data_IF_681503903635
#
_entry.id   IF_681503903635
#
_cell.length_a   1.000
_cell.length_b   1.000
_cell.length_c   1.000
_cell.angle_alpha   90.00
_cell.angle_beta   90.00
_cell.angle_gamma   90.00
#
_symmetry.space_group_name_H-M   'P 1'
#
loop_
_entity.id
_entity.type
_entity.pdbx_description
1 polymer ?
#
# COMPACT_ATOMS: atom_id res chain seq x y z
N UNK A 1 -0.03 20.46 -8.49
CA UNK A 1 0.47 22.11 -8.94
C UNK A 1 1.05 22.59 -10.07
N UNK A 2 0.73 23.46 -10.96
CA UNK A 2 1.27 23.38 -12.09
C UNK A 2 2.67 24.50 -11.46
N UNK A 3 3.77 24.18 -11.15
CA UNK A 3 4.86 24.68 -11.08
C UNK A 3 4.88 26.75 -11.61
N UNK A 4 5.14 27.72 -11.11
CA UNK A 4 4.86 29.00 -12.13
C UNK A 4 6.55 29.24 -11.92
N UNK A 5 7.19 29.81 -12.97
CA UNK A 5 8.58 30.44 -13.12
C UNK A 5 8.18 31.87 -12.81
N UNK A 6 9.19 31.73 -12.11
CA UNK A 6 9.24 33.32 -10.93
C UNK A 6 9.93 34.32 -12.01
N UNK A 7 10.44 33.77 -13.33
CA UNK A 7 10.82 34.85 -14.46
C UNK A 7 9.63 35.25 -15.53
N UNK A 8 8.81 34.24 -15.11
CA UNK A 8 7.67 35.01 -16.04
C UNK A 8 6.28 35.55 -15.39
N UNK A 9 6.88 35.29 -14.19
CA UNK A 9 6.25 36.59 -13.19
C UNK A 9 6.89 38.10 -13.39
N UNK A 10 8.05 38.03 -12.97
CA UNK A 10 8.91 39.19 -13.59
C UNK A 10 8.74 39.82 -15.01
N UNK A 11 8.54 39.08 -15.74
CA UNK A 11 8.10 39.65 -17.24
C UNK A 11 6.78 40.49 -17.30
N UNK A 12 5.70 39.69 -16.67
CA UNK A 12 3.98 40.14 -16.31
C UNK A 12 4.50 41.55 -15.66
N UNK A 13 4.90 41.67 -14.15
CA UNK A 13 5.75 42.68 -13.48
C UNK A 13 6.04 43.70 -14.38
N UNK A 14 6.74 43.47 -15.39
CA UNK A 14 7.96 44.27 -16.17
C UNK A 14 6.67 45.42 -17.17
N UNK A 15 5.97 44.08 -17.53
CA UNK A 15 4.92 44.70 -18.49
C UNK A 15 3.53 45.41 -18.25
N UNK A 16 3.45 45.79 -17.02
CA UNK A 16 2.64 46.22 -16.67
C UNK A 16 3.25 47.63 -16.05
N UNK A 17 4.47 47.94 -16.13
CA UNK A 17 5.17 49.30 -15.83
C UNK A 17 5.35 49.79 -14.46
N UNK A 18 5.83 48.76 -13.55
CA UNK A 18 5.91 48.92 -12.35
C UNK A 18 7.65 49.43 -11.88
N UNK A 19 7.24 50.06 -10.42
CA UNK A 19 8.64 51.23 -10.36
C UNK A 19 9.42 49.82 -10.25
N UNK A 20 10.95 50.07 -10.89
CA UNK A 20 12.03 49.06 -11.01
C UNK A 20 12.52 48.76 -9.56
N UNK A 21 12.09 49.68 -8.57
CA UNK A 21 12.15 49.72 -6.64
C UNK A 21 11.36 48.58 -6.55
N UNK A 22 10.46 48.53 -6.95
CA UNK A 22 9.24 47.60 -6.15
C UNK A 22 9.04 46.15 -7.04
N UNK A 23 9.65 46.56 -7.66
CA UNK A 23 9.55 44.93 -8.77
C UNK A 23 11.01 43.78 -7.90
N UNK A 24 11.90 45.16 -7.83
CA UNK A 24 13.39 44.07 -7.37
C UNK A 24 12.79 43.56 -5.92
N UNK A 25 11.83 44.13 -5.21
CA UNK A 25 11.54 44.16 -3.74
C UNK A 25 10.75 42.71 -3.85
N UNK A 26 10.09 42.68 -4.71
CA UNK A 26 8.83 41.27 -5.29
C UNK A 26 9.68 40.55 -5.87
N UNK A 27 10.54 40.43 -6.23
CA UNK A 27 11.70 39.29 -6.67
C UNK A 27 12.17 38.75 -5.89
N UNK A 28 12.52 39.85 -5.07
CA UNK A 28 13.15 39.14 -3.50
C UNK A 28 12.91 38.23 -2.44
N UNK A 29 11.12 38.71 -2.25
CA UNK A 29 10.64 38.00 -1.76
C UNK A 29 10.38 36.91 -2.07
N UNK A 30 9.90 36.84 -3.21
CA UNK A 30 9.67 35.61 -4.19
C UNK A 30 10.67 34.55 -4.29
N UNK A 31 11.79 34.89 -4.21
CA UNK A 31 12.92 34.10 -4.28
C UNK A 31 13.36 33.59 -3.07
N UNK A 32 13.45 34.02 -2.00
CA UNK A 32 13.57 33.51 -0.01
C UNK A 32 12.29 32.71 0.20
N UNK A 33 10.55 33.02 -1.06
CA UNK A 33 9.84 31.77 -0.04
C UNK A 33 9.70 30.46 -1.14
N UNK A 34 10.64 30.67 -2.27
CA UNK A 34 10.86 29.56 -3.00
C UNK A 34 12.35 29.07 -2.61
N UNK A 35 13.08 29.39 -1.55
CA UNK A 35 14.13 28.71 -1.41
C UNK A 35 13.58 27.25 -1.11
N UNK A 36 14.08 26.12 -0.98
CA UNK A 36 13.72 25.15 -1.10
C UNK A 36 14.02 25.21 0.38
N UNK A 37 13.06 24.85 1.59
CA UNK A 37 13.34 24.77 2.99
C UNK A 37 14.52 23.55 2.95
N UNK A 38 15.92 23.72 3.54
CA UNK A 38 16.39 22.90 3.33
C UNK A 38 15.88 21.37 3.57
N UNK A 39 16.08 20.63 2.79
CA UNK A 39 15.42 19.38 2.81
C UNK A 39 16.35 18.53 3.77
N UNK A 40 15.79 18.68 4.94
CA UNK A 40 16.27 17.86 6.26
C UNK A 40 16.59 16.34 5.70
N UNK A 41 17.99 16.04 5.36
CA UNK A 41 17.95 15.01 4.78
C UNK A 41 17.11 13.55 5.01
N UNK A 42 16.29 13.08 4.34
CA UNK A 42 14.78 12.00 4.98
C UNK A 42 15.67 10.68 4.67
N UNK A 43 15.52 10.60 6.40
CA UNK A 43 16.22 9.13 6.25
C UNK A 43 15.64 7.94 5.26
N UNK A 44 16.92 7.28 4.70
CA UNK A 44 16.24 6.44 3.51
C UNK A 44 15.22 5.32 3.37
N UNK A 45 14.42 5.85 2.49
CA UNK A 45 13.09 5.43 2.73
C UNK A 45 13.49 3.66 2.79
N UNK A 46 12.43 3.63 4.05
CA UNK A 46 12.77 2.21 4.70
C UNK A 46 11.76 0.84 3.89
N UNK A 47 12.59 0.13 3.40
CA UNK A 47 11.85 -1.05 2.60
C UNK A 47 10.43 -1.68 3.90
N UNK A 48 9.09 -1.05 3.52
CA UNK A 48 8.08 -2.17 3.93
C UNK A 48 7.54 -3.09 3.91
N UNK A 49 7.38 -4.02 4.61
CA UNK A 49 6.52 -5.36 4.54
C UNK A 49 5.03 -5.23 4.26
N UNK A 50 4.36 -6.14 4.04
CA UNK A 50 2.62 -6.16 4.33
C UNK A 50 3.00 -7.41 5.18
N UNK A 51 1.58 -7.59 6.42
CA UNK A 51 1.47 -8.70 6.89
C UNK A 51 0.01 -8.70 6.95
N UNK A 52 -0.90 -9.79 7.46
CA UNK A 52 -2.28 -9.80 7.78
C UNK A 52 -2.39 -10.30 9.42
N UNK A 53 -3.49 -9.52 9.20
CA UNK A 53 -3.71 -9.09 10.94
C UNK A 53 -5.31 -9.68 10.82
N UNK A 54 -5.01 -10.84 11.54
CA UNK A 54 -6.10 -11.67 11.66
C UNK A 54 -7.01 -11.82 13.50
N UNK A 55 -8.34 -10.84 13.30
CA UNK A 55 -9.14 -10.97 14.46
C UNK A 55 -9.29 -12.99 14.80
N UNK A 56 -9.03 -13.63 15.62
CA UNK A 56 -9.50 -14.63 16.82
C UNK A 56 -9.70 -14.24 18.01
N UNK A 57 -10.74 -13.86 18.55
CA UNK A 57 -10.87 -14.01 19.53
C UNK A 57 -11.44 -15.16 20.41
N UNK A 58 -12.29 -16.16 19.11
CA UNK A 58 -12.95 -17.59 19.25
C UNK A 58 -11.97 -18.42 19.23
N UNK A 59 -10.78 -18.27 19.38
CA UNK A 59 -9.28 -19.22 19.58
C UNK A 59 -9.91 -20.16 18.03
N UNK A 60 -9.99 -19.82 17.19
CA UNK A 60 -10.62 -20.77 15.81
C UNK A 60 -9.40 -21.28 15.28
N UNK A 61 -8.58 -20.75 14.84
CA UNK A 61 -7.36 -21.02 14.63
C UNK A 61 -6.43 -21.56 15.05
N UNK A 62 -5.66 -22.96 14.62
CA UNK A 62 -5.22 -24.23 15.22
C UNK A 62 -3.69 -22.84 15.94
N UNK A 63 -3.17 -23.63 17.30
CA UNK A 63 -2.43 -23.21 17.90
C UNK A 63 -0.49 -23.21 17.46
N UNK A 64 0.52 -22.78 17.15
CA UNK A 64 1.35 -23.14 16.87
C UNK A 64 1.97 -23.58 15.30
N UNK A 65 0.80 -23.05 14.44
CA UNK A 65 1.44 -22.99 13.49
C UNK A 65 1.48 -21.54 12.61
N UNK A 66 2.35 -21.41 12.07
CA UNK A 66 2.24 -19.74 11.26
C UNK A 66 1.48 -19.84 10.30
N UNK A 67 0.80 -18.96 9.73
CA UNK A 67 -0.11 -18.87 8.65
C UNK A 67 0.51 -17.95 7.53
N UNK A 68 0.53 -18.16 6.38
CA UNK A 68 0.95 -17.09 5.58
C UNK A 68 -0.53 -17.19 4.14
N UNK A 69 -0.48 -15.74 3.72
CA UNK A 69 -1.73 -15.64 2.51
C UNK A 69 -1.31 -14.49 1.78
N UNK A 70 -1.69 -14.71 0.76
CA UNK A 70 -1.93 -13.35 -0.12
C UNK A 70 -2.99 -12.23 0.03
N UNK A 71 -2.30 -11.00 -0.03
CA UNK A 71 -3.18 -9.65 -0.11
C UNK A 71 -3.57 -9.34 -1.18
N UNK A 72 -5.35 -9.60 -1.11
CA UNK A 72 -6.32 -9.22 -3.03
C UNK A 72 -7.38 -8.30 -2.42
N UNK A 73 -7.44 -7.72 -3.34
CA UNK A 73 -9.37 -7.37 -3.34
C UNK A 73 -9.87 -6.95 -4.82
N UNK A 74 -11.16 -7.40 -4.30
CA UNK A 74 -12.18 -7.80 -5.24
C UNK A 74 -13.10 -5.99 -4.96
N UNK A 75 -13.89 -5.79 -5.90
CA UNK A 75 -14.81 -4.73 -6.34
C UNK A 75 -16.11 -5.10 -4.56
N UNK A 76 -16.51 -4.16 -3.94
CA UNK A 76 -17.20 -4.07 -2.63
C UNK A 76 -18.30 -4.47 -2.78
N UNK A 77 -19.03 -4.41 -4.07
CA UNK A 77 -20.11 -5.48 -4.27
C UNK A 77 -20.40 -6.53 -4.82
N UNK A 78 -18.80 -7.48 -4.90
CA UNK A 78 -19.20 -8.88 -4.76
C UNK A 78 -18.08 -9.61 -3.83
N UNK A 79 -19.04 -10.61 -3.88
CA UNK A 79 -18.59 -11.79 -2.50
C UNK A 79 -17.11 -11.99 -2.76
N UNK A 80 -16.44 -11.91 -1.28
CA UNK A 80 -15.21 -12.45 -1.48
C UNK A 80 -15.28 -14.10 -1.64
N UNK A 81 -16.36 -14.90 -1.46
CA UNK A 81 -16.16 -16.14 -1.05
C UNK A 81 -15.75 -16.62 -3.30
N UNK A 82 -16.00 -15.56 -3.89
CA UNK A 82 -16.02 -16.17 -5.65
C UNK A 82 -14.44 -15.19 -5.85
N UNK A 83 -13.57 -15.09 -5.04
CA UNK A 83 -12.08 -14.51 -5.05
C UNK A 83 -11.18 -15.81 -5.91
N UNK A 84 -11.25 -17.43 -5.18
CA UNK A 84 -10.53 -18.20 -5.84
C UNK A 84 -10.96 -18.43 -7.00
N UNK A 85 -12.78 -18.50 -7.12
CA UNK A 85 -13.08 -18.87 -8.84
C UNK A 85 -12.35 -17.99 -9.39
N UNK A 86 -12.30 -16.90 -9.19
CA UNK A 86 -12.06 -15.69 -10.10
C UNK A 86 -10.26 -15.21 -10.14
N UNK A 87 -9.79 -15.80 -9.65
CA UNK A 87 -7.97 -16.44 -9.76
C UNK A 87 -8.09 -17.49 -10.48
N UNK A 88 -9.07 -18.40 -10.50
CA UNK A 88 -8.81 -19.75 -11.53
C UNK A 88 -9.18 -19.17 -12.86
N UNK A 89 -9.87 -18.46 -13.20
CA UNK A 89 -10.64 -18.04 -14.53
C UNK A 89 -9.21 -16.88 -15.25
N UNK A 90 -8.29 -16.37 -14.53
CA UNK A 90 -7.09 -15.25 -14.80
C UNK A 90 -6.49 -16.50 -15.08
N UNK A 91 -6.26 -17.39 -14.19
CA UNK A 91 -5.10 -18.78 -14.91
C UNK A 91 -5.55 -19.05 -15.73
N UNK A 92 -6.86 -19.63 -16.33
CA UNK A 92 -7.04 -20.44 -17.27
C UNK A 92 -7.19 -19.51 -18.49
N UNK A 93 -7.28 -18.29 -18.37
CA UNK A 93 -7.18 -17.24 -19.93
C UNK A 93 -5.85 -16.88 -19.84
N UNK A 94 -5.01 -16.69 -18.92
CA UNK A 94 -3.23 -17.07 -19.15
C UNK A 94 -2.62 -18.00 -19.63
N UNK A 95 -3.02 -19.60 -19.09
CA UNK A 95 -2.75 -20.66 -19.83
C UNK A 95 -3.14 -20.82 -21.37
N UNK A 96 -4.15 -20.05 -21.87
CA UNK A 96 -4.45 -20.06 -23.24
C UNK A 96 -3.37 -19.56 -24.31
N UNK A 97 -2.70 -18.55 -23.38
CA UNK A 97 -1.55 -17.58 -24.22
C UNK A 97 0.13 -18.43 -25.00
N UNK A 98 0.09 -17.92 -25.56
CA UNK A 98 1.49 -18.10 -26.28
C UNK A 98 2.71 -18.37 -25.18
N UNK A 99 2.76 -17.40 -24.06
CA UNK A 99 3.10 -17.54 -23.05
C UNK A 99 3.08 -18.65 -22.20
N UNK A 100 1.49 -18.89 -21.34
CA UNK A 100 1.07 -19.20 -20.92
C UNK A 100 0.96 -20.63 -20.92
N UNK A 101 1.10 -21.25 -22.48
CA UNK A 101 1.21 -22.44 -23.15
C UNK A 101 2.65 -22.87 -22.66
N UNK A 102 3.93 -21.80 -23.07
CA UNK A 102 5.40 -22.00 -22.64
C UNK A 102 5.56 -22.48 -21.20
N UNK A 103 4.42 -21.50 -20.28
CA UNK A 103 4.80 -21.62 -18.71
C UNK A 103 3.70 -21.43 -18.06
N UNK A 104 2.45 -22.68 -18.12
CA UNK A 104 1.39 -22.53 -17.57
C UNK A 104 1.77 -22.41 -15.92
N UNK A 105 0.83 -22.08 -15.75
CA UNK A 105 0.55 -21.68 -14.02
C UNK A 105 -0.22 -22.75 -13.48
N UNK A 106 0.24 -23.40 -12.61
CA UNK A 106 -0.25 -24.61 -12.38
C UNK A 106 -1.47 -24.61 -10.62
N UNK A 107 0.18 -24.17 -9.98
CA UNK A 107 -0.32 -23.83 -8.35
C UNK A 107 -1.27 -22.06 -8.16
N UNK A 108 -1.78 -21.67 -7.46
CA UNK A 108 -2.57 -20.31 -7.13
C UNK A 108 -1.06 -19.71 -6.78
N UNK A 109 0.02 -20.11 -5.82
CA UNK A 109 1.23 -19.01 -5.51
C UNK A 109 2.46 -19.03 -6.67
N UNK A 110 2.27 -19.97 -7.60
CA UNK A 110 2.85 -19.36 -9.08
C UNK A 110 2.04 -18.96 -9.61
N UNK A 111 0.87 -18.44 -9.99
CA UNK A 111 -0.33 -18.16 -10.06
C UNK A 111 -0.05 -16.52 -9.98
N UNK A 112 -0.01 -15.83 -8.56
CA UNK A 112 0.11 -14.71 -8.21
C UNK A 112 1.31 -14.06 -7.61
N UNK A 113 2.36 -15.10 -8.37
CA UNK A 113 3.93 -14.80 -8.59
C UNK A 113 4.29 -14.26 -9.91
N UNK A 114 3.62 -14.84 -10.80
CA UNK A 114 3.94 -14.71 -12.19
C UNK A 114 3.40 -14.65 -13.24
N UNK A 115 1.71 -14.62 -13.27
CA UNK A 115 0.78 -14.41 -14.04
C UNK A 115 0.44 -12.68 -14.21
N UNK A 116 0.64 -11.88 -15.34
CA UNK A 116 0.60 -10.62 -15.68
C UNK A 116 -0.56 -10.18 -14.95
N UNK A 117 -0.36 -8.78 -14.26
CA UNK A 117 -1.67 -8.06 -13.33
C UNK A 117 -2.85 -8.30 -14.34
N UNK A 118 -2.41 -7.79 -15.37
CA UNK A 118 -3.92 -7.59 -16.11
C UNK A 118 -5.07 -8.61 -16.32
N UNK A 119 -4.16 -9.96 -16.33
CA UNK A 119 -5.20 -10.67 -16.02
C UNK A 119 -6.19 -11.43 -15.42
N UNK A 120 -5.27 -10.50 -13.70
CA UNK A 120 -5.92 -10.78 -12.81
C UNK A 120 -7.37 -9.78 -12.64
N UNK A 121 -7.00 -9.11 -13.59
CA UNK A 121 -7.58 -7.43 -13.05
C UNK A 121 -9.42 -7.87 -14.55
N UNK A 122 -8.68 -8.21 -15.02
CA UNK A 122 -9.97 -8.83 -16.40
C UNK A 122 -11.25 -9.70 -15.62
N UNK A 123 -10.62 -10.66 -14.36
CA UNK A 123 -10.97 -11.23 -13.70
C UNK A 123 -11.47 -10.77 -12.50
N UNK A 124 -11.85 -9.22 -12.22
CA UNK A 124 -12.26 -8.88 -10.79
C UNK A 124 -11.39 -8.93 -9.53
N UNK A 125 -9.93 -9.11 -9.97
CA UNK A 125 -9.24 -9.30 -8.78
C UNK A 125 -7.60 -8.37 -8.83
N UNK A 126 -7.70 -7.96 -8.16
CA UNK A 126 -6.41 -7.63 -8.01
C UNK A 126 -5.56 -7.75 -6.44
N UNK A 127 -4.76 -8.57 -7.04
CA UNK A 127 -3.04 -9.06 -6.30
C UNK A 127 -2.19 -7.43 -5.86
N UNK A 128 -2.23 -7.64 -4.36
CA UNK A 128 -1.44 -6.74 -3.57
C UNK A 128 0.22 -7.32 -3.38
N UNK A 129 0.02 -7.95 -2.72
CA UNK A 129 1.80 -9.08 -2.50
C UNK A 129 1.50 -10.34 -3.88
N UNK A 130 3.13 -10.11 -3.98
CA UNK A 130 3.21 -11.63 -5.18
C UNK A 130 3.53 -13.01 -4.54
N UNK A 131 4.39 -11.94 -3.71
CA UNK A 131 4.65 -13.63 -1.93
C UNK A 131 3.59 -13.60 -1.13
N UNK A 132 3.80 -14.71 -0.44
CA UNK A 132 2.41 -14.99 0.55
C UNK A 132 3.51 -14.46 1.93
N UNK A 133 2.51 -13.59 2.64
CA UNK A 133 2.93 -12.80 3.81
C UNK A 133 2.59 -13.39 4.85
N UNK A 134 3.35 -12.91 6.01
CA UNK A 134 2.98 -14.09 7.28
C UNK A 134 1.55 -13.48 7.95
N UNK A 135 0.24 -14.21 8.41
CA UNK A 135 -0.18 -13.53 9.06
C UNK A 135 0.06 -13.26 10.94
N UNK A 136 -0.42 -12.42 11.60
CA UNK A 136 -0.45 -12.12 12.79
C UNK A 136 -1.96 -12.53 13.49
N UNK A 137 -1.88 -13.36 14.56
CA UNK A 137 -3.10 -12.90 15.39
C UNK A 137 -3.69 -12.20 16.33
N UNK A 138 -4.64 -11.79 16.48
CA UNK A 138 -5.22 -10.41 17.77
C UNK A 138 -6.71 -10.84 18.34
N UNK A 139 -6.80 -11.19 19.74
CA UNK A 139 -7.35 -11.34 20.17
C UNK A 139 -8.89 -9.94 20.21
N UNK A 140 -8.22 -8.69 19.39
CA UNK A 140 -8.76 -7.57 19.19
C UNK A 140 -9.04 -7.04 20.56
N UNK A 141 -8.33 -7.20 21.47
CA UNK A 141 -7.92 -6.10 22.64
C UNK A 141 -7.14 -5.65 22.39
N UNK A 142 -7.13 -4.08 23.48
CA UNK A 142 -6.04 -3.17 23.28
C UNK A 142 -5.67 -3.41 25.15
N UNK A 143 -4.63 -3.48 25.61
CA UNK A 143 -4.32 -3.96 26.99
C UNK A 143 -4.50 -2.35 27.17
N UNK A 144 -4.66 -2.64 28.05
CA UNK A 144 -5.38 -1.11 29.15
C UNK A 144 -4.49 -1.36 30.49
N UNK A 145 -4.15 -0.53 31.49
CA UNK A 145 -2.89 -0.25 32.81
C UNK A 145 -4.06 -0.55 33.43
N UNK A 146 -5.76 -0.81 33.65
CA UNK A 146 -6.45 -1.49 34.51
C UNK A 146 -6.39 -3.11 34.40
N UNK A 147 -5.80 -3.33 33.43
CA UNK A 147 -6.70 -4.80 32.60
C UNK A 147 -5.51 -5.56 32.86
N UNK A 148 -4.00 -5.15 33.30
CA UNK A 148 -2.82 -5.92 33.62
C UNK A 148 -2.86 -6.03 34.88
N UNK A 149 -3.74 -5.20 35.71
CA UNK A 149 -3.74 -5.88 37.22
C UNK A 149 -4.61 -6.96 37.36
N UNK A 150 -5.45 -7.46 36.52
CA UNK A 150 -6.10 -8.70 36.57
C UNK A 150 -5.62 -9.55 36.14
N UNK A 151 -4.84 -9.46 35.14
CA UNK A 151 -3.74 -11.39 34.47
C UNK A 151 -3.16 -11.54 35.57
N UNK A 152 -2.51 -10.16 36.21
CA UNK A 152 -0.82 -11.16 37.17
C UNK A 152 -1.91 -11.49 38.05
N UNK A 153 -2.98 -11.82 38.44
CA UNK A 153 -3.75 -12.75 39.56
C UNK A 153 -3.92 -13.89 39.54
N UNK A 154 -4.33 -13.92 38.15
CA UNK A 154 -5.22 -14.88 37.07
C UNK A 154 -3.84 -16.37 36.84
N UNK A 155 -2.65 -15.47 36.01
CA UNK A 155 -1.70 -16.65 36.45
C UNK A 155 -0.78 -16.98 37.51
N UNK A 156 -0.89 -16.75 38.42
CA UNK A 156 -0.67 -17.06 39.75
C UNK A 156 -1.48 -17.81 40.80
N UNK A 157 -2.63 -18.50 40.16
CA UNK A 157 -3.08 -19.88 40.55
C UNK A 157 -3.43 -20.95 39.29
N UNK A 158 -2.82 -21.11 38.79
CA UNK A 158 -2.26 -22.26 37.72
C UNK A 158 -1.31 -22.64 38.14
#
# INVERSE_FOLDING_TARGET
>A
MPKIDVNKVAEILKRNELDPALLRTIVEEMNLLVQPEVDEEKPPAQKKQFVILISDPDKRLPEGNDFAGWVLQVPENESVMTTQERIFKAVYEFNTTKKGRLMPAKTVGEALEHVPAKHFKEAGVFVKTKNAVLMLKTDNEIPTDEAKGKDARRGRME
#
